data_IF_570123652157
#
_entry.id   IF_570123652157
#
_cell.length_a   1.000
_cell.length_b   1.000
_cell.length_c   1.000
_cell.angle_alpha   90.00
_cell.angle_beta   90.00
_cell.angle_gamma   90.00
#
_symmetry.space_group_name_H-M   'P 1'
#
loop_
_entity.id
_entity.type
_entity.pdbx_description
1 polymer ?
#
# COMPACT_ATOMS: atom_id res chain seq x y z
N UNK A 1 2.59 30.79 21.27
CA UNK A 1 2.26 30.44 20.00
C UNK A 1 3.10 29.50 18.52
N UNK A 2 4.01 29.04 19.28
CA UNK A 2 4.74 28.06 18.73
C UNK A 2 4.30 26.52 18.68
N UNK A 3 3.29 26.43 19.90
CA UNK A 3 3.20 25.07 20.45
C UNK A 3 1.50 24.41 19.53
N UNK A 4 0.76 25.59 19.38
CA UNK A 4 -0.44 25.51 18.71
C UNK A 4 -0.47 25.20 16.93
N UNK A 5 0.61 25.35 16.44
CA UNK A 5 1.23 24.97 15.44
C UNK A 5 2.03 22.81 15.06
N UNK A 6 2.57 23.03 16.34
CA UNK A 6 2.80 21.10 16.63
C UNK A 6 1.33 20.32 16.56
N UNK A 7 0.54 20.66 17.27
CA UNK A 7 -0.74 19.80 17.93
C UNK A 7 -1.30 19.66 16.50
N UNK A 8 -1.31 21.13 15.82
CA UNK A 8 -2.38 20.83 14.77
C UNK A 8 -1.73 20.21 13.37
N UNK A 9 -0.54 19.79 13.01
CA UNK A 9 0.14 19.24 12.48
C UNK A 9 0.04 17.33 13.05
N UNK A 10 0.38 17.52 13.96
CA UNK A 10 0.01 16.21 14.17
C UNK A 10 -1.53 15.25 14.27
N UNK A 11 -2.48 16.65 14.28
CA UNK A 11 -3.89 16.29 14.07
C UNK A 11 -4.25 15.90 12.82
N UNK A 12 -3.11 16.68 12.04
CA UNK A 12 -3.86 16.56 10.46
C UNK A 12 -2.84 15.27 10.17
N UNK A 13 -2.10 14.08 10.48
CA UNK A 13 -1.12 13.25 10.29
C UNK A 13 -2.39 12.33 10.98
N UNK A 14 -2.75 12.50 12.48
CA UNK A 14 -3.36 11.01 12.90
C UNK A 14 -4.93 11.13 11.84
N UNK A 15 -5.44 11.98 11.52
CA UNK A 15 -6.50 12.48 10.39
C UNK A 15 -6.08 11.52 9.49
N UNK A 16 -5.03 12.02 8.40
CA UNK A 16 -4.82 11.08 7.42
C UNK A 16 -4.34 9.73 7.64
N UNK A 17 -3.96 9.33 8.59
CA UNK A 17 -3.83 8.06 8.91
C UNK A 17 -4.98 7.07 9.63
N UNK A 18 -6.02 8.11 9.80
CA UNK A 18 -7.22 7.50 10.35
C UNK A 18 -8.04 7.65 8.81
N UNK A 19 -8.01 8.47 7.99
CA UNK A 19 -8.59 8.60 7.26
C UNK A 19 -8.16 7.44 5.72
N UNK A 20 -6.94 7.08 5.86
CA UNK A 20 -6.44 6.09 5.24
C UNK A 20 -6.71 4.50 5.57
N UNK A 21 -8.15 4.67 6.19
CA UNK A 21 -8.86 3.65 6.56
C UNK A 21 -9.66 3.17 5.02
N UNK A 22 -8.83 2.00 5.01
CA UNK A 22 -9.55 1.41 3.13
C UNK A 22 -10.76 1.73 3.58
N UNK A 23 -11.74 2.97 2.67
CA UNK A 23 -13.22 2.68 2.50
C UNK A 23 -13.45 1.36 2.13
N UNK A 24 -14.00 0.08 3.08
CA UNK A 24 -14.31 -1.17 2.71
C UNK A 24 -15.31 -1.01 1.43
N UNK A 25 -15.36 -1.83 0.59
CA UNK A 25 -15.82 -1.88 -0.24
C UNK A 25 -16.64 -3.16 0.04
N UNK A 26 -18.02 -2.54 -0.15
CA UNK A 26 -19.18 -3.28 0.14
C UNK A 26 -18.78 -4.52 0.05
N UNK A 27 -19.55 -5.78 1.36
CA UNK A 27 -18.49 -6.69 1.19
C UNK A 27 -19.76 -7.65 0.15
N UNK A 28 -20.42 -6.99 -1.07
CA UNK A 28 -20.64 -7.36 -1.78
C UNK A 28 -20.00 -7.16 -3.25
N UNK A 29 -19.62 -5.91 -3.62
CA UNK A 29 -18.60 -5.35 -4.49
C UNK A 29 -17.48 -6.40 -4.38
N UNK A 30 -16.42 -6.85 -2.78
CA UNK A 30 -15.76 -7.38 -2.67
C UNK A 30 -16.05 -8.62 -3.38
N UNK A 31 -17.06 -9.56 -2.85
CA UNK A 31 -17.30 -10.79 -3.94
C UNK A 31 -17.10 -11.19 -5.08
N UNK A 32 -18.06 -9.99 -5.65
CA UNK A 32 -17.83 -9.53 -6.88
C UNK A 32 -16.53 -9.41 -7.80
N UNK A 33 -15.78 -8.38 -7.10
CA UNK A 33 -14.45 -8.46 -7.92
C UNK A 33 -13.51 -9.70 -7.56
N UNK A 34 -13.53 -10.41 -6.49
CA UNK A 34 -13.42 -11.42 -6.69
C UNK A 34 -13.34 -12.62 -7.49
N UNK A 35 -14.85 -12.68 -7.65
CA UNK A 35 -15.38 -13.77 -8.76
C UNK A 35 -15.13 -13.23 -10.22
N UNK A 36 -15.23 -11.82 -10.73
CA UNK A 36 -14.72 -11.34 -11.85
C UNK A 36 -13.29 -11.31 -11.69
N UNK A 37 -12.05 -11.38 -11.27
CA UNK A 37 -10.67 -11.56 -11.27
C UNK A 37 -10.57 -13.16 -11.43
N UNK A 38 -11.45 -13.69 -10.44
CA UNK A 38 -10.94 -15.62 -10.60
C UNK A 38 -11.25 -15.88 -12.49
N UNK A 39 -12.74 -15.42 -12.61
CA UNK A 39 -13.26 -15.39 -14.63
C UNK A 39 -12.11 -14.98 -15.37
N UNK A 40 -11.52 -13.65 -15.21
CA UNK A 40 -10.70 -13.17 -15.97
C UNK A 40 -9.17 -14.01 -16.27
N UNK A 41 -9.05 -14.48 -15.13
CA UNK A 41 -7.85 -15.72 -14.77
C UNK A 41 -8.20 -16.43 -15.54
N UNK A 42 -9.13 -17.08 -15.45
CA UNK A 42 -9.40 -18.70 -16.13
C UNK A 42 -9.56 -18.06 -17.95
N UNK A 43 -9.83 -16.97 -18.60
CA UNK A 43 -10.20 -16.24 -19.58
C UNK A 43 -9.02 -15.55 -20.16
N UNK A 44 -7.73 -15.18 -19.68
CA UNK A 44 -6.66 -15.21 -20.23
C UNK A 44 -6.06 -16.38 -20.20
N UNK A 45 -6.21 -17.93 -19.61
CA UNK A 45 -5.86 -18.96 -19.39
C UNK A 45 -4.47 -19.00 -18.49
N UNK A 46 -4.49 -17.52 -17.34
CA UNK A 46 -3.91 -17.76 -16.02
C UNK A 46 -4.46 -18.27 -15.16
N UNK A 47 -4.24 -19.74 -15.56
CA UNK A 47 -5.00 -20.45 -14.09
C UNK A 47 -4.17 -20.90 -12.71
N UNK A 48 -2.90 -20.20 -12.62
CA UNK A 48 -1.79 -19.77 -11.78
C UNK A 48 -2.31 -18.84 -11.01
N UNK A 49 -2.71 -17.66 -11.39
CA UNK A 49 -3.67 -16.74 -10.66
C UNK A 49 -5.23 -17.32 -10.10
N UNK A 50 -5.51 -18.16 -11.21
CA UNK A 50 -7.33 -18.49 -10.90
C UNK A 50 -7.00 -19.02 -9.22
N UNK A 51 -6.20 -20.40 -9.28
CA UNK A 51 -5.88 -20.90 -8.37
C UNK A 51 -5.33 -20.43 -6.99
N UNK A 52 -4.72 -19.20 -6.92
CA UNK A 52 -3.92 -19.24 -6.06
C UNK A 52 -4.83 -18.24 -5.50
N UNK A 53 -6.56 -17.93 -5.90
CA UNK A 53 -7.49 -16.99 -5.00
C UNK A 53 -8.80 -18.13 -4.85
N UNK A 54 -8.03 -19.55 -4.97
CA UNK A 54 -9.23 -20.59 -4.45
C UNK A 54 -8.64 -21.33 -3.45
N UNK A 55 -9.60 -22.07 -2.79
CA UNK A 55 -8.82 -22.93 -1.70
C UNK A 55 -9.99 -23.98 -1.35
N UNK A 56 -10.91 -24.38 -2.47
CA UNK A 56 -11.70 -25.22 -2.56
C UNK A 56 -11.08 -26.69 -3.02
N UNK A 57 -12.10 -27.80 -3.06
CA UNK A 57 -11.39 -29.24 -3.28
C UNK A 57 -12.09 -29.94 -4.71
N UNK A 58 -12.83 -28.64 -5.78
CA UNK A 58 -13.43 -29.19 -6.58
C UNK A 58 -12.16 -29.08 -7.68
N UNK A 59 -10.95 -28.39 -7.11
CA UNK A 59 -9.76 -28.32 -7.78
C UNK A 59 -8.52 -28.80 -6.88
N UNK A 60 -7.06 -29.97 -7.42
CA UNK A 60 -6.58 -29.82 -6.87
C UNK A 60 -5.53 -29.85 -7.83
N UNK A 61 -5.45 -28.96 -8.84
CA UNK A 61 -3.94 -28.26 -9.81
C UNK A 61 -4.48 -27.61 -10.53
N UNK A 62 -3.73 -25.95 -11.13
CA UNK A 62 -4.58 -25.51 -12.20
C UNK A 62 -5.43 -26.15 -12.88
N UNK A 63 -4.75 -27.33 -13.49
CA UNK A 63 -5.03 -27.52 -15.09
C UNK A 63 -6.56 -28.20 -14.81
N UNK A 64 -6.91 -28.36 -13.65
CA UNK A 64 -8.29 -28.79 -13.52
C UNK A 64 -9.31 -27.73 -13.16
N UNK A 65 -9.05 -26.55 -13.29
CA UNK A 65 -10.02 -25.22 -13.44
C UNK A 65 -10.23 -24.94 -14.90
N UNK A 66 -8.79 -25.29 -15.91
CA UNK A 66 -9.19 -25.31 -17.24
C UNK A 66 -10.02 -26.57 -17.80
N UNK A 67 -9.83 -27.71 -17.38
CA UNK A 67 -10.72 -28.55 -17.74
C UNK A 67 -11.99 -28.59 -17.24
N UNK A 68 -12.29 -28.04 -16.37
CA UNK A 68 -13.53 -27.69 -15.91
C UNK A 68 -14.41 -26.68 -16.44
N UNK A 69 -14.10 -25.66 -17.09
CA UNK A 69 -14.22 -24.34 -17.78
C UNK A 69 -14.79 -24.77 -19.45
N UNK A 70 -13.95 -25.73 -19.80
CA UNK A 70 -13.68 -26.13 -20.55
C UNK A 70 -14.73 -27.35 -21.20
N UNK A 71 -15.20 -28.40 -20.50
CA UNK A 71 -16.64 -28.72 -19.66
C UNK A 71 -17.73 -28.24 -19.85
N UNK A 72 -17.12 -27.00 -19.29
CA UNK A 72 -18.78 -25.99 -19.53
C UNK A 72 -19.27 -25.13 -20.46
N UNK A 73 -18.21 -25.42 -21.63
CA UNK A 73 -18.10 -24.90 -23.14
C UNK A 73 -17.42 -23.35 -22.68
N UNK A 74 -17.15 -23.01 -21.50
CA UNK A 74 -16.02 -22.18 -21.55
C UNK A 74 -14.50 -22.04 -22.18
N UNK A 75 -14.01 -21.34 -23.05
CA UNK A 75 -12.63 -21.14 -23.17
C UNK A 75 -12.01 -20.55 -23.65
N UNK A 76 -10.54 -20.34 -23.50
CA UNK A 76 -9.87 -19.19 -23.29
C UNK A 76 -10.10 -17.60 -24.37
N UNK A 77 -10.48 -16.66 -23.82
CA UNK A 77 -10.90 -15.26 -25.08
C UNK A 77 -11.90 -15.19 -24.80
N UNK A 78 -13.17 -16.67 -24.47
CA UNK A 78 -14.05 -16.08 -25.09
C UNK A 78 -15.53 -15.95 -24.13
N UNK A 79 -15.16 -15.29 -22.68
CA UNK A 79 -16.01 -14.45 -21.93
C UNK A 79 -15.73 -13.56 -22.21
N UNK A 80 -16.83 -12.27 -22.35
CA UNK A 80 -17.03 -11.14 -23.02
C UNK A 80 -17.30 -10.41 -22.14
N UNK A 81 -18.48 -11.00 -21.02
CA UNK A 81 -18.84 -10.25 -20.09
C UNK A 81 -19.60 -11.25 -18.49
N UNK A 82 -19.69 -10.46 -17.83
CA UNK A 82 -20.16 -11.40 -16.66
C UNK A 82 -21.03 -10.64 -15.66
N UNK A 83 -22.46 -11.28 -15.73
CA UNK A 83 -23.64 -11.26 -15.22
C UNK A 83 -24.03 -11.22 -13.48
N UNK A 84 -24.07 -10.72 -12.42
CA UNK A 84 -24.68 -11.16 -11.33
C UNK A 84 -25.81 -11.27 -10.94
N UNK A 85 -26.60 -12.52 -10.75
CA UNK A 85 -28.27 -12.35 -10.37
C UNK A 85 -28.17 -12.64 -9.05
N UNK A 86 -27.60 -13.67 -8.52
CA UNK A 86 -28.30 -13.95 -7.13
C UNK A 86 -27.18 -13.95 -5.99
N UNK A 87 -26.97 -12.95 -5.34
CA UNK A 87 -25.63 -12.70 -4.39
C UNK A 87 -26.48 -13.18 -2.75
N UNK A 88 -26.11 -13.62 -2.25
CA UNK A 88 -26.12 -14.34 -0.69
C UNK A 88 -25.24 -14.09 0.00
N UNK A 89 -25.35 -13.15 0.84
CA UNK A 89 -24.08 -12.72 1.89
C UNK A 89 -24.42 -12.98 3.42
N UNK A 90 -23.72 -14.19 4.11
CA UNK A 90 -23.41 -14.52 5.77
C UNK A 90 -22.13 -13.91 5.96
N UNK A 91 -22.09 -13.38 7.38
CA UNK A 91 -20.81 -12.82 7.70
C UNK A 91 -19.73 -13.25 7.49
N UNK A 92 -19.36 -14.67 7.41
CA UNK A 92 -18.18 -14.99 6.65
C UNK A 92 -18.42 -15.92 4.86
N UNK A 93 -19.28 -15.96 5.03
CA UNK A 93 -19.76 -16.82 3.70
C UNK A 93 -20.55 -16.04 2.64
N UNK A 94 -20.29 -16.27 1.16
CA UNK A 94 -20.91 -15.82 0.18
C UNK A 94 -21.37 -16.69 -0.52
N UNK A 95 -22.38 -16.60 -1.48
CA UNK A 95 -23.01 -17.34 -2.80
C UNK A 95 -23.49 -16.80 -3.82
N UNK A 96 -22.79 -16.75 -4.83
CA UNK A 96 -23.41 -16.00 -6.11
C UNK A 96 -23.09 -16.69 -7.23
N UNK A 97 -24.15 -16.44 -7.87
CA UNK A 97 -24.82 -16.52 -9.33
C UNK A 97 -24.18 -15.93 -10.22
N UNK A 98 -23.15 -15.85 -11.35
CA UNK A 98 -22.24 -15.39 -12.19
C UNK A 98 -22.83 -16.15 -13.54
N UNK A 99 -23.51 -15.16 -14.38
CA UNK A 99 -23.53 -15.83 -15.89
C UNK A 99 -22.83 -15.34 -16.81
N UNK A 100 -21.95 -16.19 -16.95
CA UNK A 100 -20.44 -15.55 -18.08
C UNK A 100 -21.80 -15.76 -19.37
N UNK A 101 -21.15 -14.32 -20.24
CA UNK A 101 -21.76 -14.02 -21.48
C UNK A 101 -20.29 -14.54 -22.37
N UNK A 102 -20.86 -15.66 -23.21
CA UNK A 102 -19.66 -16.34 -24.14
C UNK A 102 -19.82 -16.14 -25.64
N UNK A 103 -18.79 -15.63 -26.32
CA UNK A 103 -19.05 -15.27 -27.38
C UNK A 103 -18.36 -16.81 -28.65
N UNK A 104 -19.47 -16.99 -29.39
CA UNK A 104 -18.78 -18.16 -29.94
C UNK A 104 -18.07 -17.22 -31.97
N UNK A 105 -16.89 -17.91 -32.10
CA UNK A 105 -16.75 -17.61 -33.22
C UNK A 105 -16.38 -18.45 -34.26
N UNK A 106 -16.43 -17.85 -35.68
CA UNK A 106 -16.53 -18.60 -36.98
C UNK A 106 -15.10 -19.08 -37.52
N UNK A 107 -14.33 -19.78 -38.20
CA UNK A 107 -13.43 -20.33 -38.15
C UNK A 107 -12.38 -18.97 -39.40
N UNK A 108 -13.25 -18.16 -39.79
CA UNK A 108 -13.01 -16.30 -40.00
C UNK A 108 -12.59 -15.48 -38.85
N UNK A 109 -12.76 -15.89 -37.47
CA UNK A 109 -12.45 -15.14 -36.49
C UNK A 109 -13.66 -13.77 -36.29
N UNK A 110 -15.20 -14.36 -36.88
CA UNK A 110 -16.42 -13.18 -36.64
C UNK A 110 -16.78 -14.14 -35.68
N UNK A 111 -17.54 -13.15 -34.29
CA UNK A 111 -18.29 -13.21 -33.96
C UNK A 111 -20.05 -13.74 -34.50
N UNK A 112 -20.11 -15.09 -33.91
CA UNK A 112 -21.47 -15.54 -34.75
C UNK A 112 -22.80 -15.79 -34.12
N UNK A 113 -22.19 -15.86 -32.38
CA UNK A 113 -23.32 -16.41 -31.40
C UNK A 113 -23.01 -15.54 -29.73
N UNK A 114 -23.70 -15.43 -29.19
CA UNK A 114 -23.12 -15.47 -27.92
C UNK A 114 -24.44 -16.33 -27.24
N UNK A 115 -24.20 -16.59 -26.08
CA UNK A 115 -24.38 -18.13 -25.29
C UNK A 115 -23.78 -17.53 -23.77
N UNK A 116 -25.27 -17.53 -22.93
CA UNK A 116 -24.95 -17.23 -21.32
C UNK A 116 -24.62 -18.69 -20.51
N UNK A 117 -23.67 -18.79 -20.45
CA UNK A 117 -23.31 -20.15 -18.85
C UNK A 117 -23.32 -19.69 -17.34
N UNK A 118 -24.51 -20.34 -16.49
CA UNK A 118 -24.39 -19.71 -15.58
C UNK A 118 -23.11 -20.64 -14.57
N UNK A 119 -22.55 -20.12 -13.49
CA UNK A 119 -21.57 -20.28 -12.99
C UNK A 119 -21.85 -20.02 -11.76
N UNK A 120 -21.68 -20.73 -10.56
CA UNK A 120 -22.33 -21.06 -9.47
C UNK A 120 -20.97 -20.68 -8.41
N UNK A 121 -20.95 -19.54 -7.61
CA UNK A 121 -19.66 -19.78 -7.03
C UNK A 121 -20.42 -19.18 -5.61
N UNK A 122 -19.16 -20.33 -4.92
CA UNK A 122 -19.35 -20.08 -2.98
C UNK A 122 -17.91 -19.57 -3.03
N UNK A 123 -17.78 -18.33 -1.90
CA UNK A 123 -16.88 -17.30 -1.13
C UNK A 123 -16.56 -17.77 0.30
N UNK A 124 -15.24 -17.70 0.69
CA UNK A 124 -15.01 -17.62 2.59
C UNK A 124 -14.53 -16.22 2.68
N UNK A 125 -14.77 -15.05 3.75
CA UNK A 125 -13.94 -14.48 4.10
C UNK A 125 -13.48 -14.29 4.95
N UNK A 126 -11.85 -14.17 4.93
CA UNK A 126 -10.55 -14.84 5.35
C UNK A 126 -9.79 -13.73 5.86
N UNK A 127 -8.57 -13.68 6.79
CA UNK A 127 -7.85 -12.45 7.16
C UNK A 127 -7.16 -11.55 6.00
N UNK A 128 -7.01 -12.50 4.62
CA UNK A 128 -6.31 -12.30 3.25
C UNK A 128 -7.69 -11.22 2.48
N UNK A 129 -9.22 -11.61 2.72
CA UNK A 129 -10.21 -11.42 2.03
C UNK A 129 -10.80 -12.66 1.91
N UNK A 130 -11.72 -12.05 0.51
CA UNK A 130 -12.60 -12.91 0.17
C UNK A 130 -11.93 -14.14 -0.78
N UNK A 131 -12.17 -15.38 -0.48
CA UNK A 131 -11.43 -16.60 -1.28
C UNK A 131 -12.57 -17.79 -2.20
N UNK A 132 -12.20 -17.86 -2.92
CA UNK A 132 -13.45 -18.88 -3.77
C UNK A 132 -13.29 -20.58 -3.12
N UNK A 133 -14.09 -20.97 -2.84
CA UNK A 133 -14.18 -22.38 -1.86
C UNK A 133 -14.93 -23.27 -2.69
N UNK A 134 -15.97 -23.10 -3.59
CA UNK A 134 -16.38 -23.88 -4.29
C UNK A 134 -16.78 -23.46 -6.06
N UNK A 135 -16.46 -23.87 -6.70
CA UNK A 135 -17.45 -24.08 -8.36
C UNK A 135 -18.46 -24.74 -8.64
N UNK A 136 -19.54 -24.42 -9.20
CA UNK A 136 -20.79 -25.35 -9.89
C UNK A 136 -20.65 -24.80 -11.05
N UNK A 137 -21.09 -25.84 -11.93
CA UNK A 137 -21.78 -25.30 -13.27
C UNK A 137 -23.35 -25.69 -13.72
N UNK A 138 -23.28 -26.87 -12.63
CA UNK A 138 -25.06 -27.46 -12.97
C UNK A 138 -25.92 -27.17 -12.11
N UNK A 139 -25.88 -26.80 -11.30
CA UNK A 139 -26.52 -26.63 -10.14
C UNK A 139 -26.00 -24.96 -8.74
N UNK A 140 -27.24 -24.49 -8.64
CA UNK A 140 -26.99 -23.41 -7.87
C UNK A 140 -26.83 -24.06 -6.00
N UNK A 141 -25.54 -23.22 -5.41
CA UNK A 141 -24.75 -23.85 -4.35
C UNK A 141 -26.00 -22.89 -3.46
N UNK A 142 -25.85 -23.69 -2.14
CA UNK A 142 -26.86 -23.61 -1.26
C UNK A 142 -26.07 -23.29 0.30
N UNK A 143 -26.26 -22.34 0.88
CA UNK A 143 -25.50 -22.39 1.71
C UNK A 143 -25.85 -23.29 3.56
N UNK A 144 -25.24 -23.96 3.72
CA UNK A 144 -25.36 -24.54 5.36
C UNK A 144 -23.66 -24.64 6.23
N UNK A 145 -24.51 -24.59 7.28
CA UNK A 145 -23.30 -23.95 8.64
C UNK A 145 -22.13 -24.65 8.54
N UNK A 146 -22.17 -26.16 8.22
CA UNK A 146 -20.74 -26.63 7.95
C UNK A 146 -19.93 -26.63 6.60
N UNK A 147 -20.03 -25.41 5.79
CA UNK A 147 -19.47 -25.14 4.59
C UNK A 147 -18.31 -24.43 5.03
N UNK A 148 -18.00 -24.16 6.07
CA UNK A 148 -16.87 -23.65 6.17
C UNK A 148 -15.84 -23.93 6.26
N UNK A 149 -14.99 -23.60 5.28
CA UNK A 149 -13.59 -24.70 5.39
C UNK A 149 -12.15 -24.01 5.97
N UNK A 150 -11.62 -24.60 7.17
CA UNK A 150 -10.89 -24.10 7.79
C UNK A 150 -9.30 -23.68 7.00
N UNK A 151 -9.20 -22.46 6.63
CA UNK A 151 -8.59 -21.77 5.96
C UNK A 151 -7.11 -21.32 7.19
N UNK A 152 -6.14 -22.36 7.06
CA UNK A 152 -4.81 -22.20 7.30
C UNK A 152 -4.19 -20.99 6.62
N UNK A 153 -4.53 -19.98 6.63
CA UNK A 153 -3.69 -18.40 6.07
C UNK A 153 -2.21 -18.48 6.99
N UNK A 154 -0.90 -19.41 5.93
CA UNK A 154 0.24 -18.73 6.50
C UNK A 154 1.16 -17.91 6.82
N UNK A 155 1.02 -17.33 8.02
CA UNK A 155 1.60 -15.58 8.61
C UNK A 155 2.95 -15.26 7.95
N UNK A 156 2.78 -14.65 6.99
CA UNK A 156 3.71 -13.60 5.70
C UNK A 156 4.69 -12.82 7.19
N UNK A 157 6.21 -12.62 6.79
CA UNK A 157 6.90 -11.58 7.11
C UNK A 157 5.92 -10.07 7.98
N UNK A 158 5.42 -9.56 6.82
CA UNK A 158 4.39 -8.23 6.85
C UNK A 158 3.16 -8.27 7.95
N UNK A 159 2.79 -9.36 8.16
CA UNK A 159 2.13 -9.70 8.65
C UNK A 159 2.88 -9.15 10.66
N UNK A 160 4.07 -9.63 11.15
CA UNK A 160 4.91 -9.55 11.66
C UNK A 160 5.13 -8.03 11.99
N UNK A 161 5.13 -7.07 10.63
CA UNK A 161 4.96 -5.59 10.79
C UNK A 161 3.96 -5.06 11.05
N UNK A 162 2.98 -5.64 10.99
CA UNK A 162 1.70 -4.87 10.61
C UNK A 162 0.89 -5.10 12.54
N UNK A 163 0.99 -6.22 12.95
CA UNK A 163 0.94 -6.98 14.70
C UNK A 163 1.75 -5.74 15.36
N UNK A 164 2.99 -5.86 15.09
CA UNK A 164 3.95 -4.47 15.98
C UNK A 164 3.92 -2.99 15.34
N UNK A 165 3.20 -2.95 14.22
CA UNK A 165 3.50 -1.70 14.08
C UNK A 165 2.87 -0.29 14.98
N UNK A 166 1.60 -0.25 15.60
CA UNK A 166 1.76 0.18 16.68
C UNK A 166 3.14 0.71 18.34
N UNK A 167 3.86 -0.60 18.06
CA UNK A 167 5.15 -0.12 18.88
C UNK A 167 5.57 0.43 17.85
N UNK A 168 6.30 0.02 16.90
CA UNK A 168 7.06 0.51 15.55
C UNK A 168 6.90 2.00 15.57
N UNK A 169 5.22 2.35 15.06
CA UNK A 169 5.34 3.96 15.34
C UNK A 169 5.58 4.64 16.94
N UNK A 170 5.06 4.74 18.26
CA UNK A 170 5.31 4.54 19.37
C UNK A 170 7.24 4.86 19.24
N UNK A 171 8.24 3.84 18.93
CA UNK A 171 9.52 3.90 19.19
C UNK A 171 9.84 4.94 18.05
N UNK A 172 9.31 4.93 17.06
CA UNK A 172 9.97 6.44 15.80
C UNK A 172 9.59 7.32 16.47
N UNK A 173 8.38 7.90 17.11
CA UNK A 173 7.90 8.85 17.68
C UNK A 173 9.05 9.41 18.75
N UNK A 174 9.43 8.17 19.71
CA UNK A 174 10.40 8.68 20.77
C UNK A 174 11.87 8.92 20.45
N UNK A 175 12.16 8.31 19.08
CA UNK A 175 13.55 8.23 18.33
C UNK A 175 13.40 9.86 17.69
N UNK A 176 12.32 10.39 16.88
CA UNK A 176 12.21 11.32 16.52
C UNK A 176 12.21 12.69 17.39
N UNK A 177 11.56 13.16 18.40
CA UNK A 177 11.51 13.71 19.78
C UNK A 177 12.86 13.44 20.42
N UNK A 178 13.53 12.11 20.34
CA UNK A 178 14.79 12.75 21.23
C UNK A 178 16.12 13.51 20.08
N UNK A 179 15.65 12.98 19.08
CA UNK A 179 16.91 13.59 17.94
C UNK A 179 16.67 15.22 18.06
N UNK A 180 15.24 15.77 18.04
CA UNK A 180 15.07 17.47 17.97
C UNK A 180 15.53 17.69 19.35
N UNK A 181 15.53 17.11 20.32
CA UNK A 181 16.00 17.30 21.75
C UNK A 181 17.22 17.56 21.62
N UNK A 182 18.32 16.43 21.15
CA UNK A 182 19.36 16.53 20.97
C UNK A 182 19.89 17.60 20.01
N UNK A 183 19.29 17.33 19.14
CA UNK A 183 19.65 19.02 18.03
C UNK A 183 19.65 20.31 19.16
N UNK A 184 18.41 20.48 19.55
CA UNK A 184 18.46 22.04 20.57
C UNK A 184 19.32 21.91 21.81
N UNK A 185 20.16 20.64 22.31
CA UNK A 185 20.62 20.91 23.12
C UNK A 185 22.20 21.08 22.79
N UNK A 186 22.43 20.68 21.80
CA UNK A 186 23.77 21.22 20.67
C UNK A 186 23.46 22.53 20.40
N UNK A 187 22.59 23.03 19.83
CA UNK A 187 22.45 24.44 19.39
C UNK A 187 22.70 25.08 20.81
N UNK A 188 22.02 24.72 21.61
CA UNK A 188 21.93 25.73 22.54
C UNK A 188 23.53 25.53 23.44
N UNK A 189 23.82 24.70 23.18
CA UNK A 189 26.00 24.47 23.62
C UNK A 189 26.94 25.51 23.33
N UNK A 190 26.65 25.40 21.58
CA UNK A 190 27.09 26.16 20.87
C UNK A 190 27.30 27.74 20.49
N UNK A 191 25.87 27.57 21.44
CA UNK A 191 25.80 29.50 21.79
C UNK A 191 26.39 30.31 22.95
N UNK A 192 27.36 29.62 23.92
CA UNK A 192 27.69 30.28 24.58
C UNK A 192 29.04 31.30 24.05
N UNK A 193 29.47 32.23 24.39
CA UNK A 193 29.86 33.19 24.20
C UNK A 193 31.33 33.19 23.17
N UNK A 194 31.80 33.85 22.48
CA UNK A 194 32.60 33.97 21.59
C UNK A 194 33.86 34.06 23.03
N UNK A 195 35.25 33.13 22.90
CA UNK A 195 36.11 33.73 23.60
C UNK A 195 36.83 34.90 23.30
N UNK A 196 36.75 36.21 24.42
CA UNK A 196 36.88 37.50 24.24
C UNK A 196 38.75 37.28 24.23
N UNK A 197 39.55 37.47 23.14
CA UNK A 197 40.90 37.70 22.90
C UNK A 197 41.47 39.42 23.47
N UNK A 198 41.56 40.07 25.02
CA UNK A 198 42.04 40.68 25.33
C UNK A 198 43.01 40.81 25.04
N UNK A 199 43.27 41.82 23.89
CA UNK A 199 44.08 42.95 23.42
C UNK A 199 44.52 44.22 24.10
N UNK A 200 44.41 44.03 24.79
CA UNK A 200 45.14 45.51 25.52
C UNK A 200 46.48 45.69 25.67
N UNK A 201 47.66 44.56 24.74
CA UNK A 201 48.44 44.69 24.84
C UNK A 201 49.19 44.72 23.93
N UNK A 202 48.36 45.02 22.31
CA UNK A 202 48.87 44.91 21.12
C UNK A 202 49.49 45.85 20.68
N UNK A 203 50.65 46.28 20.41
CA UNK A 203 51.15 47.12 19.84
C UNK A 203 51.01 47.33 18.18
N UNK A 204 50.64 48.30 17.52
CA UNK A 204 50.20 48.55 16.39
C UNK A 204 51.16 48.08 15.53
N UNK A 205 51.77 46.88 14.71
CA UNK A 205 52.62 47.25 13.47
C UNK A 205 52.43 47.61 12.51
N UNK A 206 53.32 48.69 12.05
CA UNK A 206 53.41 49.62 10.99
C UNK A 206 53.14 49.23 10.04
N UNK A 207 52.27 49.77 9.00
CA UNK A 207 51.65 49.24 7.99
C UNK A 207 52.32 49.46 6.42
N UNK A 208 53.67 49.49 6.65
CA UNK A 208 54.25 49.82 5.14
C UNK A 208 55.33 48.76 4.91
N UNK A 209 55.33 47.42 5.77
CA UNK A 209 56.25 46.50 5.08
C UNK A 209 55.21 45.39 4.43
N UNK A 210 53.62 45.50 4.65
CA UNK A 210 53.13 44.26 3.82
C UNK A 210 52.32 45.01 2.78
N UNK A 211 52.38 45.97 2.23
CA UNK A 211 51.74 46.98 0.85
C UNK A 211 52.42 46.30 -0.05
N UNK A 212 53.51 45.69 -0.11
CA UNK A 212 54.12 44.68 -1.35
C UNK A 212 53.99 43.61 -1.96
N UNK A 213 52.85 43.40 -0.89
CA UNK A 213 52.78 41.62 -1.49
C UNK A 213 50.92 41.24 -1.67
N UNK A 214 50.39 42.47 -1.33
CA UNK A 214 48.78 41.54 -1.74
C UNK A 214 48.15 42.49 -2.69
N UNK A 215 48.42 42.26 -3.93
CA UNK A 215 47.74 43.04 -4.64
C UNK A 215 46.03 42.01 -5.04
N UNK A 216 44.95 42.93 -5.07
CA UNK A 216 43.86 43.00 -5.17
C UNK A 216 43.20 41.96 -3.75
N UNK A 217 42.20 42.99 -3.29
CA UNK A 217 41.41 42.97 -2.74
C UNK A 217 40.67 44.40 -2.90
N UNK A 218 39.27 44.49 -2.81
CA UNK A 218 39.06 45.89 -2.62
C UNK A 218 38.19 46.21 -1.03
N UNK A 219 39.08 47.37 -1.25
CA UNK A 219 38.49 48.36 0.38
C UNK A 219 37.61 47.92 0.83
N UNK A 220 37.47 47.24 2.20
CA UNK A 220 36.50 47.61 2.93
C UNK A 220 37.72 48.48 4.31
N UNK A 221 37.25 49.53 4.44
CA UNK A 221 38.14 50.91 5.16
C UNK A 221 37.66 50.57 6.63
N UNK A 222 38.47 49.50 7.70
CA UNK A 222 38.35 49.68 8.96
C UNK A 222 38.50 51.21 9.59
N UNK A 223 37.41 51.35 9.89
CA UNK A 223 37.31 52.32 10.69
C UNK A 223 37.65 51.57 12.32
N UNK A 224 38.59 52.37 12.62
CA UNK A 224 38.93 52.63 14.27
C UNK A 224 37.75 52.34 14.75
N UNK A 225 37.45 51.60 15.80
CA UNK A 225 36.82 51.74 17.35
C UNK A 225 35.42 50.63 16.86
N UNK A 226 34.96 50.00 16.09
CA UNK A 226 34.18 49.03 15.57
C UNK A 226 34.37 48.00 15.56
N UNK A 227 34.16 46.80 16.22
CA UNK A 227 34.07 45.45 15.59
C UNK A 227 34.15 44.76 14.08
N UNK A 228 34.93 43.82 13.51
CA UNK A 228 34.99 43.52 12.28
C UNK A 228 34.69 41.95 12.86
N UNK A 229 33.46 41.18 12.16
CA UNK A 229 33.43 40.03 12.28
C UNK A 229 33.98 39.47 10.57
N UNK A 230 34.78 38.16 11.10
CA UNK A 230 35.61 37.31 9.85
C UNK A 230 34.83 36.06 10.00
N UNK A 231 34.04 36.08 8.79
CA UNK A 231 33.27 34.79 8.70
C UNK A 231 34.60 33.19 8.34
#
# INVERSE_FOLDING_TARGET
MKYTSFYATLFIIFITIYGSGCLGAEPADAVNTTVVDFINAVNEGDYGSAYVVYLGTDFLVPASIDMAFRNAGITIGSVSDVQFKDLTLTENLATVTADCIILEFDLAGRETNQIQVPVYFRLQNTDVGWIVTKVAFNEPIVLSEDDMVDVEVEKTAIDSLADNAPIIFIAAILMFGSGIYLDRKEKAAKAKPSKNVDLTGAVAMQKESIAQYVKFVPSQNPSVGKKATID
#
